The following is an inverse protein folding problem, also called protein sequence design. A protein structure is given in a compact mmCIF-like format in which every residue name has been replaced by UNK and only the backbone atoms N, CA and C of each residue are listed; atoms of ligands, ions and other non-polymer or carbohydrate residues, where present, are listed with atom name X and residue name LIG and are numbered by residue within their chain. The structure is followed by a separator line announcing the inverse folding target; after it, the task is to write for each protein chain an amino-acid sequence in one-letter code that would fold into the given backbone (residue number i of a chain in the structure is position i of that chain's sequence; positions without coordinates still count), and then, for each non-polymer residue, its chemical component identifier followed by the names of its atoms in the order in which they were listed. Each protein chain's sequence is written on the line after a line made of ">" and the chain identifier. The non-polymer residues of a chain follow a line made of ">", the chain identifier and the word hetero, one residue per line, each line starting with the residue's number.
data_IF_197690226474
#
_entry.id   IF_197690226474
#
_cell.length_a   1.000
_cell.length_b   1.000
_cell.length_c   1.000
_cell.angle_alpha   90.00
_cell.angle_beta   90.00
_cell.angle_gamma   90.00
#
_symmetry.space_group_name_H-M   'P 1'
#
loop_
_entity.id
_entity.type
_entity.pdbx_description
1 polymer ?
#
# COMPACT_ATOMS: atom_id res chain seq x y z
N UNK A 1 4.04 2.08 -14.36
CA UNK A 1 5.08 2.61 -12.95
C UNK A 1 3.79 2.90 -11.75
N UNK A 2 3.99 2.40 -10.56
CA UNK A 2 3.19 3.12 -9.66
C UNK A 2 3.22 2.62 -8.49
N UNK A 3 2.90 3.55 -7.12
CA UNK A 3 3.32 3.44 -5.79
C UNK A 3 2.43 4.05 -5.15
N UNK A 4 1.79 2.45 -3.93
CA UNK A 4 0.90 2.93 -3.66
C UNK A 4 1.69 3.54 -2.40
N UNK A 5 0.59 4.57 -1.52
CA UNK A 5 1.08 5.47 -0.66
C UNK A 5 0.02 5.32 0.40
N UNK A 6 0.40 5.17 1.71
CA UNK A 6 -0.82 4.84 2.90
C UNK A 6 -0.32 5.92 4.02
N UNK A 7 0.80 6.66 3.54
CA UNK A 7 1.31 7.99 4.55
C UNK A 7 0.50 9.18 3.99
N UNK A 8 -0.71 9.52 4.34
CA UNK A 8 -1.25 11.12 4.17
C UNK A 8 -2.58 11.51 4.67
N UNK A 9 -3.07 12.43 4.68
CA UNK A 9 -3.94 13.06 5.82
C UNK A 9 -5.42 12.68 5.15
N UNK A 10 -5.90 11.85 6.06
CA UNK A 10 -7.39 11.07 5.44
C UNK A 10 -8.20 12.28 5.57
N UNK A 11 -8.22 12.67 6.51
CA UNK A 11 -9.38 13.78 6.82
C UNK A 11 -9.29 15.01 5.56
N UNK A 12 -7.66 15.68 5.12
CA UNK A 12 -7.82 16.64 4.55
C UNK A 12 -7.80 16.01 2.65
N UNK A 13 -7.20 15.15 2.42
CA UNK A 13 -8.09 14.00 1.72
C UNK A 13 -9.40 13.95 1.30
N UNK A 14 -10.44 13.71 1.95
CA UNK A 14 -11.57 13.25 2.43
C UNK A 14 -12.08 14.65 1.80
N UNK A 15 -11.88 15.41 2.46
CA UNK A 15 -12.61 17.12 2.68
C UNK A 15 -12.04 17.67 0.84
N UNK A 16 -10.63 17.57 0.45
CA UNK A 16 -10.90 18.05 -0.60
C UNK A 16 -10.94 17.25 -1.76
N UNK A 17 -11.54 16.16 -1.77
CA UNK A 17 -12.31 15.21 -2.70
C UNK A 17 -13.77 15.71 -2.50
N UNK A 18 -14.07 16.04 -1.26
CA UNK A 18 -15.83 16.20 -1.16
C UNK A 18 -16.33 14.76 -1.01
N UNK A 19 -15.56 13.90 -0.12
CA UNK A 19 -15.90 12.19 -0.13
C UNK A 19 -17.28 11.80 1.37
N UNK A 20 -18.13 11.24 1.32
CA UNK A 20 -19.01 10.84 1.69
C UNK A 20 -18.41 10.66 3.21
N UNK A 21 -18.72 10.64 4.25
CA UNK A 21 -18.29 10.24 5.46
C UNK A 21 -18.33 8.77 6.03
N UNK A 22 -19.27 7.85 5.10
CA UNK A 22 -18.99 7.00 5.12
C UNK A 22 -17.73 6.03 4.41
N UNK A 23 -17.28 6.72 3.90
CA UNK A 23 -15.82 6.17 3.11
C UNK A 23 -14.87 6.44 3.76
N UNK A 24 -14.27 5.05 3.55
CA UNK A 24 -12.49 5.08 4.28
C UNK A 24 -11.68 5.02 3.23
N UNK A 25 -10.97 5.82 3.15
CA UNK A 25 -9.68 5.75 2.37
C UNK A 25 -8.39 5.04 2.75
N UNK A 26 -8.35 4.30 1.90
CA UNK A 26 -7.02 3.03 1.90
C UNK A 26 -5.47 3.67 1.95
N UNK A 27 -5.68 3.98 0.57
CA UNK A 27 -4.71 3.92 0.00
C UNK A 27 -4.89 5.18 -1.34
N UNK A 28 -3.80 5.80 -1.48
CA UNK A 28 -3.80 6.71 -2.40
C UNK A 28 -2.20 5.97 -3.22
N UNK A 29 -2.50 5.88 -4.97
CA UNK A 29 -2.04 5.21 -5.61
C UNK A 29 -1.78 5.92 -6.89
N UNK A 30 -0.39 6.77 -7.28
CA UNK A 30 0.31 7.34 -7.87
C UNK A 30 0.58 6.74 -9.04
N UNK A 31 0.22 6.76 -10.49
CA UNK A 31 0.25 5.70 -11.49
C UNK A 31 0.91 6.84 -13.19
N UNK A 32 1.95 6.35 -13.08
CA UNK A 32 2.50 6.97 -14.64
C UNK A 32 3.60 6.09 -15.21
N UNK A 33 4.16 6.34 -16.29
CA UNK A 33 5.09 6.18 -16.91
C UNK A 33 6.19 6.49 -16.26
N UNK A 34 7.35 5.62 -15.69
CA UNK A 34 8.38 5.29 -14.64
C UNK A 34 9.34 5.88 -15.66
N UNK A 35 10.61 6.98 -15.09
CA UNK A 35 11.21 7.45 -15.29
C UNK A 35 12.87 6.34 -15.24
N UNK A 36 12.57 5.99 -14.30
CA UNK A 36 13.77 4.54 -13.36
C UNK A 36 12.94 3.46 -13.40
N UNK A 37 13.68 1.98 -13.15
CA UNK A 37 13.13 0.97 -12.08
C UNK A 37 14.01 0.92 -11.35
N UNK A 38 13.46 0.79 -10.38
CA UNK A 38 14.14 0.53 -8.89
C UNK A 38 14.27 -0.54 -8.75
N UNK A 39 15.42 -1.08 -8.13
CA UNK A 39 16.15 -2.78 -7.61
C UNK A 39 14.72 -3.09 -7.01
N UNK A 40 14.59 -4.18 -7.09
CA UNK A 40 13.46 -5.33 -6.13
C UNK A 40 13.64 -4.87 -4.37
N UNK A 41 13.32 -4.25 -3.46
CA UNK A 41 13.11 -4.20 -2.26
C UNK A 41 13.78 -5.63 -1.94
N UNK A 42 14.01 -5.88 -0.39
CA UNK A 42 14.51 -6.92 -0.06
C UNK A 42 13.29 -7.41 0.61
N UNK A 43 13.21 -8.42 0.87
CA UNK A 43 12.27 -9.76 1.00
C UNK A 43 12.78 -10.15 2.07
N UNK A 44 11.67 -11.00 3.73
CA UNK A 44 11.90 -12.32 4.25
C UNK A 44 11.84 -13.20 3.49
N UNK A 45 12.54 -14.67 3.91
CA UNK A 45 12.25 -15.86 3.16
C UNK A 45 11.33 -15.94 3.48
N UNK A 46 10.56 -17.23 2.34
CA UNK A 46 9.32 -18.39 2.87
C UNK A 46 9.34 -19.03 4.43
N UNK A 47 10.49 -19.29 4.74
CA UNK A 47 10.59 -20.08 5.97
C UNK A 47 10.44 -19.06 7.14
N UNK A 48 11.34 -18.06 7.06
CA UNK A 48 10.65 -17.01 8.18
C UNK A 48 9.39 -16.58 8.24
N UNK A 49 8.60 -16.79 7.48
CA UNK A 49 6.86 -15.95 6.82
C UNK A 49 6.00 -17.42 7.60
N UNK A 50 6.09 -18.50 7.05
CA UNK A 50 5.66 -19.71 7.55
C UNK A 50 5.38 -20.23 9.06
N UNK A 51 5.06 -20.09 9.70
CA UNK A 51 4.46 -21.15 10.79
C UNK A 51 3.75 -22.02 10.85
N UNK A 52 4.19 -23.00 10.18
CA UNK A 52 3.30 -24.52 10.08
C UNK A 52 2.47 -24.15 11.15
N UNK A 53 0.87 -25.05 11.00
CA UNK A 53 -0.17 -25.38 11.83
C UNK A 53 0.16 -27.64 11.59
N UNK A 54 1.71 -27.80 12.03
CA UNK A 54 1.56 -29.00 12.52
C UNK A 54 0.44 -29.76 13.10
N UNK A 55 -0.76 -29.82 12.82
CA UNK A 55 -1.55 -30.22 13.76
C UNK A 55 -1.53 -31.87 13.63
N UNK A 56 -1.36 -31.96 14.91
CA UNK A 56 -1.05 -33.62 15.75
C UNK A 56 -2.28 -33.71 16.69
#
# INVERSE_FOLDING_TARGET
>A
GACPIGSFSQEGVAELLELPSEMKLMLMIAVGKPSDVPPPPKRLSLDELIIGVHGG
#
